data_IF_551196602225
#
_entry.id   IF_551196602225
#
_cell.length_a   1.000
_cell.length_b   1.000
_cell.length_c   1.000
_cell.angle_alpha   90.00
_cell.angle_beta   90.00
_cell.angle_gamma   90.00
#
_symmetry.space_group_name_H-M   'P 1'
#
loop_
_entity.id
_entity.type
_entity.pdbx_description
1 polymer ?
#
# COMPACT_ATOMS: atom_id res chain seq x y z
N UNK A 1 5.86 -15.38 3.12
CA UNK A 1 4.72 -15.21 1.89
C UNK A 1 4.93 -13.87 1.19
N UNK A 2 5.42 -13.38 0.23
CA UNK A 2 5.82 -12.31 -0.46
C UNK A 2 4.63 -12.18 -1.56
N UNK A 3 3.78 -10.92 -1.21
CA UNK A 3 2.85 -10.66 -2.28
C UNK A 3 2.91 -10.25 -3.52
N UNK A 4 2.49 -10.44 -4.96
CA UNK A 4 2.92 -10.53 -5.87
C UNK A 4 1.84 -9.45 -7.06
N UNK A 5 1.13 -9.82 -6.72
CA UNK A 5 -0.42 -9.45 -7.21
C UNK A 5 -1.56 -9.17 -6.83
N UNK A 6 -2.37 -8.64 -7.17
CA UNK A 6 -3.95 -8.55 -6.34
C UNK A 6 -4.84 -8.70 -7.91
N UNK A 7 -6.29 -9.80 -7.98
CA UNK A 7 -6.56 -9.52 -8.67
C UNK A 7 -7.15 -9.39 -9.53
N UNK A 8 -7.13 -7.86 -9.29
CA UNK A 8 -8.30 -6.54 -9.96
C UNK A 8 -8.21 -6.31 -11.19
N UNK A 9 -8.19 -6.87 -12.21
CA UNK A 9 -7.92 -6.04 -13.34
C UNK A 9 -7.72 -4.65 -13.69
N UNK A 10 -6.34 -4.56 -14.03
CA UNK A 10 -5.87 -3.29 -14.37
C UNK A 10 -6.04 -2.57 -15.76
N UNK A 11 -6.81 -1.48 -15.51
CA UNK A 11 -7.39 -0.53 -16.81
C UNK A 11 -6.59 0.32 -17.44
N UNK A 12 -5.03 0.48 -16.66
CA UNK A 12 -3.94 1.84 -16.77
C UNK A 12 -2.70 1.25 -16.22
N UNK A 13 -1.69 1.63 -17.02
CA UNK A 13 -0.38 1.42 -16.02
C UNK A 13 -0.30 2.57 -15.21
N UNK A 14 0.41 2.26 -14.20
CA UNK A 14 0.53 2.49 -12.81
C UNK A 14 1.38 3.82 -13.01
N UNK A 15 1.59 5.20 -13.44
CA UNK A 15 2.46 5.59 -13.40
C UNK A 15 3.17 6.65 -12.43
N UNK A 16 1.65 6.95 -11.41
CA UNK A 16 2.14 7.49 -10.28
C UNK A 16 2.07 6.62 -9.34
N UNK A 17 1.63 5.13 -9.05
CA UNK A 17 2.77 4.31 -8.44
C UNK A 17 4.03 4.47 -8.58
N UNK A 18 4.43 3.61 -9.59
CA UNK A 18 5.72 4.06 -9.87
C UNK A 18 6.69 5.10 -9.46
N UNK A 19 6.09 6.34 -9.92
CA UNK A 19 6.52 7.54 -9.68
C UNK A 19 7.10 7.69 -7.68
N UNK A 20 5.50 7.49 -7.17
CA UNK A 20 6.15 7.44 -5.62
C UNK A 20 7.15 6.09 -5.23
N UNK A 21 6.65 4.70 -5.52
CA UNK A 21 7.87 4.24 -5.28
C UNK A 21 8.99 4.47 -5.56
N UNK A 22 9.47 4.97 -6.54
CA UNK A 22 10.70 5.75 -7.68
C UNK A 22 11.18 6.60 -6.39
N UNK A 23 10.31 7.79 -6.09
CA UNK A 23 10.52 9.50 -5.23
C UNK A 23 10.73 8.99 -3.65
N UNK A 24 10.33 7.77 -3.48
CA UNK A 24 10.69 7.35 -1.86
C UNK A 24 12.05 6.45 -1.82
N UNK A 25 12.47 5.71 -2.97
CA UNK A 25 13.56 5.15 -2.93
C UNK A 25 14.98 6.45 -3.57
N UNK A 26 13.99 7.17 -3.89
CA UNK A 26 15.37 8.54 -4.02
C UNK A 26 15.37 9.41 -2.91
N UNK A 27 14.27 9.24 -2.15
CA UNK A 27 14.32 10.61 -0.69
C UNK A 27 15.36 9.09 -0.02
N UNK A 28 15.51 8.11 0.47
CA UNK A 28 15.81 7.57 0.59
C UNK A 28 17.49 7.59 0.55
N UNK A 29 17.93 7.24 -0.48
CA UNK A 29 19.41 7.76 -1.42
C UNK A 29 19.80 9.58 -0.92
N UNK A 30 19.08 10.11 -0.79
CA UNK A 30 19.14 11.37 -0.35
C UNK A 30 19.08 11.83 1.32
N UNK A 31 18.20 11.01 1.57
CA UNK A 31 18.10 11.05 3.71
C UNK A 31 17.36 9.88 3.93
N UNK A 32 18.29 9.27 4.33
CA UNK A 32 18.33 7.54 4.98
C UNK A 32 17.44 7.77 6.62
N UNK A 33 18.13 9.19 6.90
CA UNK A 33 17.31 9.44 8.22
C UNK A 33 15.85 9.66 8.28
N UNK A 34 15.77 9.80 7.07
CA UNK A 34 13.82 9.78 7.12
C UNK A 34 13.22 8.83 7.07
N UNK A 35 13.72 7.53 6.98
CA UNK A 35 13.10 6.35 7.30
C UNK A 35 14.00 5.67 8.20
N UNK A 36 13.39 5.52 9.31
CA UNK A 36 12.91 5.03 10.78
C UNK A 36 13.48 3.19 10.53
N UNK A 37 12.62 2.85 9.53
CA UNK A 37 13.46 1.14 9.88
C UNK A 37 13.83 0.89 8.35
N UNK A 38 14.74 2.00 7.76
CA UNK A 38 15.78 1.72 7.11
C UNK A 38 15.39 1.44 5.57
N UNK A 39 16.36 0.35 5.14
CA UNK A 39 15.98 -0.15 3.67
C UNK A 39 14.59 -1.54 3.97
N UNK A 40 14.95 -1.88 5.29
CA UNK A 40 13.96 -2.29 5.24
C UNK A 40 11.86 -1.56 4.90
N UNK A 41 11.80 -0.68 5.58
CA UNK A 41 10.50 0.48 5.35
C UNK A 41 10.86 0.34 4.20
N UNK A 42 12.10 0.84 3.14
CA UNK A 42 11.23 1.01 1.78
C UNK A 42 11.12 -0.12 1.01
N UNK A 43 11.60 -1.17 1.14
CA UNK A 43 11.51 -2.57 0.54
C UNK A 43 9.77 -2.91 0.68
N UNK A 44 9.05 -3.06 2.20
CA UNK A 44 7.96 -3.08 2.58
C UNK A 44 6.93 -2.21 1.78
N UNK A 45 7.39 -0.72 1.96
CA UNK A 45 6.95 -0.16 1.61
C UNK A 45 6.73 -0.07 -0.03
N UNK A 46 7.52 -0.36 -0.50
CA UNK A 46 7.61 -0.56 -2.46
C UNK A 46 6.85 -2.19 -2.53
N UNK A 47 7.43 -2.86 -1.77
CA UNK A 47 5.91 -3.95 -2.30
C UNK A 47 4.34 -3.93 -1.88
N UNK A 48 4.11 -3.27 -1.04
CA UNK A 48 2.51 -2.74 -0.78
C UNK A 48 2.37 -1.89 -1.43
N UNK A 49 3.28 -0.73 -1.51
CA UNK A 49 2.62 0.35 -2.76
C UNK A 49 2.44 0.00 -4.17
N UNK A 50 3.58 -0.95 -4.54
CA UNK A 50 3.43 -2.02 -6.18
C UNK A 50 2.07 -3.00 -6.15
N UNK A 51 1.75 -3.59 -4.50
CA UNK A 51 0.54 -4.41 -4.76
C UNK A 51 -0.72 -3.86 -4.48
N UNK A 52 -1.09 -2.90 -3.69
CA UNK A 52 -2.39 -1.82 -3.66
C UNK A 52 -2.26 -0.98 -4.50
N UNK A 53 -1.29 -0.17 -4.14
CA UNK A 53 -1.47 1.13 -4.55
C UNK A 53 -1.89 1.36 -5.99
N UNK A 54 -1.30 0.62 -6.92
CA UNK A 54 -1.80 0.51 -8.73
C UNK A 54 -3.20 0.66 -8.80
N UNK A 55 -3.64 -0.12 -7.76
CA UNK A 55 -5.67 -0.61 -7.73
C UNK A 55 -6.20 0.51 -7.00
N UNK A 56 -5.59 0.88 -6.32
CA UNK A 56 -6.07 2.38 -5.42
C UNK A 56 -5.86 3.69 -6.49
N UNK A 57 -4.96 3.42 -7.04
CA UNK A 57 -4.42 4.25 -8.58
C UNK A 57 -5.73 4.47 -10.11
N UNK A 58 -5.81 2.93 -9.50
CA UNK A 58 -6.79 3.10 -11.13
C UNK A 58 -8.50 3.59 -11.00
N UNK A 59 -8.58 3.25 -9.29
CA UNK A 59 -10.04 3.28 -8.80
C UNK A 59 -10.44 5.32 -8.71
N UNK A 60 -9.40 5.81 -8.85
CA UNK A 60 -9.30 7.32 -9.12
C UNK A 60 -8.75 7.95 -10.28
N UNK A 61 -9.04 9.61 -10.20
CA UNK A 61 -7.77 10.39 -11.36
C UNK A 61 -6.66 10.67 -10.56
N UNK A 62 -5.63 10.56 -11.31
CA UNK A 62 -4.28 10.98 -11.23
C UNK A 62 -4.02 12.15 -10.08
N UNK A 63 -4.93 13.01 -9.92
CA UNK A 63 -4.64 14.20 -8.96
C UNK A 63 -5.26 13.81 -7.34
N UNK A 64 -6.45 12.98 -7.83
CA UNK A 64 -6.84 12.61 -6.37
C UNK A 64 -5.85 11.70 -5.55
N UNK A 65 -5.16 10.85 -6.30
CA UNK A 65 -4.41 10.04 -5.91
C UNK A 65 -3.26 10.71 -5.17
N UNK A 66 -2.55 11.56 -5.78
CA UNK A 66 -1.24 12.51 -5.23
C UNK A 66 -2.20 13.08 -3.97
N UNK A 67 -3.18 13.59 -3.74
CA UNK A 67 -3.97 14.27 -2.70
C UNK A 67 -3.54 12.93 -1.27
N UNK A 68 -4.28 11.88 -2.09
CA UNK A 68 -4.51 11.10 -1.05
C UNK A 68 -2.92 10.58 -0.64
N UNK A 69 -2.49 10.43 -1.30
CA UNK A 69 -1.01 10.04 -0.95
C UNK A 69 -0.20 11.27 -0.02
N UNK A 70 0.03 12.31 -0.41
CA UNK A 70 0.30 13.41 0.16
C UNK A 70 -0.28 14.12 1.39
N UNK A 71 -1.54 13.51 1.67
CA UNK A 71 -2.14 13.71 2.88
C UNK A 71 -1.65 12.77 4.22
N UNK A 72 -1.41 11.23 3.54
CA UNK A 72 -0.79 10.43 4.61
C UNK A 72 1.03 10.91 4.68
N UNK A 73 1.66 11.12 3.79
CA UNK A 73 2.38 11.47 3.61
C UNK A 73 3.12 12.68 4.33
N UNK A 74 2.53 13.38 4.47
CA UNK A 74 2.56 14.89 5.18
C UNK A 74 2.12 14.49 6.41
N UNK A 75 1.25 14.07 6.88
CA UNK A 75 0.57 13.42 7.98
C UNK A 75 2.02 12.49 9.14
N UNK A 76 2.55 11.38 8.43
CA UNK A 76 3.59 10.74 9.23
C UNK A 76 4.34 9.55 8.13
N UNK A 77 4.48 10.65 7.24
CA UNK A 77 6.04 10.42 6.57
C UNK A 77 5.74 9.19 5.31
N UNK A 78 6.88 8.73 4.75
CA UNK A 78 6.99 7.34 4.03
C UNK A 78 5.19 6.30 4.57
N UNK A 79 5.74 6.12 5.79
CA UNK A 79 4.68 4.98 6.32
C UNK A 79 3.19 5.32 6.00
N UNK A 80 3.34 7.05 6.41
CA UNK A 80 1.38 7.69 6.41
C UNK A 80 1.88 7.13 4.70
N UNK A 81 2.06 7.35 3.59
CA UNK A 81 1.78 8.17 2.59
C UNK A 81 1.43 6.19 2.34
N UNK A 82 2.22 5.15 2.42
CA UNK A 82 1.72 3.94 2.35
C UNK A 82 0.42 3.87 2.96
N UNK A 83 0.03 3.42 4.37
CA UNK A 83 -0.91 3.69 5.52
C UNK A 83 -2.44 3.99 4.99
N UNK A 84 -2.02 5.58 4.58
CA UNK A 84 -3.64 5.62 3.45
C UNK A 84 -4.19 5.25 2.36
N UNK A 85 -2.84 4.50 1.86
CA UNK A 85 -3.54 4.11 0.67
C UNK A 85 -4.03 2.73 0.81
N UNK A 86 -2.81 2.11 1.77
CA UNK A 86 -3.61 0.67 2.20
C UNK A 86 -5.13 0.48 2.77
N UNK A 87 -5.49 1.62 3.62
CA UNK A 87 -6.57 1.97 4.14
C UNK A 87 -7.92 2.35 3.24
N UNK A 88 -7.64 2.77 2.34
CA UNK A 88 -8.19 2.94 0.89
C UNK A 88 -8.70 2.24 0.15
N UNK A 89 -8.03 1.13 0.12
CA UNK A 89 -7.74 -0.13 -0.77
C UNK A 89 -8.60 -1.17 0.22
N UNK A 90 -8.43 -1.18 1.63
CA UNK A 90 -9.45 -2.03 2.62
C UNK A 90 -10.89 -1.63 2.53
N UNK A 91 -11.28 -0.18 1.87
CA UNK A 91 -12.41 0.54 1.94
C UNK A 91 -12.88 -0.41 0.68
N UNK A 92 -12.33 -0.17 -0.22
CA UNK A 92 -12.83 -0.06 -2.10
C UNK A 92 -13.37 -1.98 -2.33
N UNK A 93 -11.93 -2.23 -1.99
CA UNK A 93 -11.64 -4.03 -2.31
C UNK A 93 -11.48 -4.64 -0.72
N UNK A 94 -12.84 -4.79 0.00
CA UNK A 94 -12.79 -5.56 1.01
C UNK A 94 -12.49 -7.09 0.86
N UNK A 95 -13.00 -7.40 0.02
CA UNK A 95 -13.16 -9.25 -0.57
C UNK A 95 -12.16 -9.43 -1.75
N UNK A 96 -11.38 -8.52 -2.42
CA UNK A 96 -10.18 -8.93 -3.28
C UNK A 96 -9.28 -10.07 -2.69
N UNK A 97 -9.01 -10.67 -3.60
CA UNK A 97 -8.02 -11.39 -2.85
C UNK A 97 -6.13 -11.19 -3.78
N UNK A 98 -5.21 -11.35 -2.99
CA UNK A 98 -4.36 -11.29 -3.15
C UNK A 98 -3.04 -12.43 -3.45
N UNK A 99 -2.75 -12.71 -4.93
CA UNK A 99 -2.16 -13.74 -4.93
C UNK A 99 0.03 -13.55 -4.64
N UNK A 100 -0.45 -14.57 -3.58
CA UNK A 100 0.86 -14.47 -2.71
C UNK A 100 2.05 -15.41 -3.19
N UNK A 101 3.48 -15.51 -3.23
CA UNK A 101 3.98 -16.32 -3.81
C UNK A 101 4.45 -16.38 -2.54
N UNK A 102 4.07 -17.60 -1.74
CA UNK A 102 5.00 -18.32 -0.55
C UNK A 102 6.45 -19.03 -0.84
N UNK A 103 7.22 -17.99 -0.52
CA UNK A 103 9.03 -17.93 0.06
C UNK A 103 9.43 -18.82 0.81
N UNK A 104 8.35 -20.57 1.08
CA UNK A 104 8.87 -21.61 1.66
C UNK A 104 10.24 -21.92 0.47
N UNK A 105 11.31 -22.57 0.97
CA UNK A 105 12.37 -23.02 0.09
C UNK A 105 12.29 -24.05 -0.37
N UNK A 106 11.46 -24.80 -0.30
CA UNK A 106 10.77 -26.24 -0.83
C UNK A 106 9.33 -26.52 -1.90
N UNK A 107 8.89 -25.19 -1.69
CA UNK A 107 7.95 -25.21 -2.56
C UNK A 107 7.12 -24.08 -2.67
N UNK A 108 7.33 -23.92 -4.44
CA UNK A 108 6.35 -22.89 -4.93
C UNK A 108 5.08 -22.74 -5.27
N UNK A 109 4.05 -22.16 -4.46
CA UNK A 109 3.00 -22.95 -4.64
C UNK A 109 2.15 -21.20 -4.11
N UNK A 110 1.23 -20.85 -5.45
CA UNK A 110 0.55 -19.46 -5.48
C UNK A 110 -0.48 -19.82 -4.74
N UNK A 111 -0.92 -19.13 -3.75
CA UNK A 111 -1.91 -19.08 -2.61
C UNK A 111 -2.63 -17.63 -2.81
N UNK A 112 -4.07 -17.44 -3.08
CA UNK A 112 -4.65 -16.51 -3.17
C UNK A 112 -5.27 -16.29 -1.36
N UNK A 113 -4.98 -15.24 -1.24
CA UNK A 113 -5.26 -14.54 0.10
C UNK A 113 -5.98 -13.99 0.38
N UNK A 114 -7.30 -13.84 1.04
CA UNK A 114 -7.85 -12.70 1.34
C UNK A 114 -6.86 -10.91 0.90
N UNK A 115 -7.09 -10.10 1.01
CA UNK A 115 -6.80 -8.76 1.08
C UNK A 115 -6.30 -7.95 2.24
N UNK A 116 -7.82 -7.96 3.20
CA UNK A 116 -7.69 -8.11 3.98
C UNK A 116 -7.03 -8.03 5.58
N UNK A 117 -6.42 -9.57 5.51
CA UNK A 117 -5.56 -10.26 6.88
C UNK A 117 -3.78 -9.46 6.01
N UNK A 118 -3.76 -9.46 4.96
CA UNK A 118 -1.90 -8.89 4.08
C UNK A 118 -2.13 -7.63 4.76
N UNK A 119 -3.09 -6.72 4.72
CA UNK A 119 -3.40 -5.49 4.65
C UNK A 119 -3.47 -5.56 6.24
N UNK A 120 -3.98 -6.04 7.04
CA UNK A 120 -4.31 -6.22 8.53
C UNK A 120 -2.36 -6.53 8.92
N UNK A 121 -1.97 -7.35 8.55
CA UNK A 121 -0.19 -7.93 8.92
C UNK A 121 0.11 -6.58 8.29
N UNK A 122 -0.04 -5.72 7.83
CA UNK A 122 0.64 -4.34 7.39
C UNK A 122 1.93 -3.42 8.66
N UNK A 123 0.36 -3.32 9.36
CA UNK A 123 0.67 -2.46 10.76
C UNK A 123 1.27 -3.33 11.93
N UNK A 124 1.12 -4.96 12.34
CA UNK A 124 1.88 -5.06 13.36
C UNK A 124 3.13 -5.41 12.67
N UNK A 125 3.53 -5.70 11.28
CA UNK A 125 5.07 -5.37 10.93
C UNK A 125 5.56 -4.24 10.97
N UNK A 126 5.27 -3.14 10.53
CA UNK A 126 5.77 -2.23 10.90
C UNK A 126 6.04 -1.18 12.31
N UNK A 127 4.93 -2.05 13.23
CA UNK A 127 5.24 -1.92 14.87
C UNK A 127 6.50 -2.92 15.57
N UNK A 128 6.61 -4.15 14.78
CA UNK A 128 7.85 -5.18 15.13
C UNK A 128 9.11 -4.43 14.89
N UNK A 129 9.00 -4.11 13.70
CA UNK A 129 10.27 -3.25 12.98
C UNK A 129 10.40 -2.48 13.85
N UNK A 130 10.13 -1.60 14.22
CA UNK A 130 10.34 -0.54 15.06
C UNK A 130 10.04 0.77 14.35
N UNK A 131 9.50 0.36 13.11
CA UNK A 131 9.59 1.47 11.63
C UNK A 131 8.43 2.39 11.73
N UNK A 132 7.42 2.41 12.58
CA UNK A 132 6.24 2.83 12.95
C UNK A 132 5.49 2.34 14.01
N UNK A 133 4.91 3.31 15.20
CA UNK A 133 4.24 2.99 16.30
C UNK A 133 2.79 2.51 16.14
N UNK A 134 2.46 1.14 16.65
CA UNK A 134 1.09 0.68 15.90
C UNK A 134 -0.12 2.19 16.08
N UNK A 135 -0.06 2.65 17.26
CA UNK A 135 -1.15 3.05 17.03
C UNK A 135 -1.04 4.45 15.40
N UNK A 136 0.14 5.11 15.50
CA UNK A 136 0.91 5.89 13.75
C UNK A 136 0.10 4.93 12.46
N UNK A 137 0.40 4.09 12.61
CA UNK A 137 -0.03 2.79 11.39
C UNK A 137 -1.86 2.64 11.41
N UNK A 138 -2.00 2.45 12.54
CA UNK A 138 -3.63 2.79 12.57
C UNK A 138 -4.43 3.97 12.52
N UNK A 139 -3.82 4.98 12.74
CA UNK A 139 -3.86 6.32 12.30
C UNK A 139 -4.11 6.62 10.72
N UNK A 140 -3.36 6.48 10.23
CA UNK A 140 -2.76 6.32 8.82
C UNK A 140 -3.61 5.19 7.96
N UNK A 141 -4.33 4.27 8.48
CA UNK A 141 -5.20 3.11 7.68
C UNK A 141 -6.63 3.84 8.13
N UNK A 142 -6.78 4.35 8.91
CA UNK A 142 -8.01 4.91 9.56
C UNK A 142 -8.01 6.40 8.64
N UNK A 143 -7.24 7.33 8.58
CA UNK A 143 -7.47 8.36 7.44
C UNK A 143 -7.92 7.83 6.23
N UNK A 144 -7.30 7.06 5.89
CA UNK A 144 -7.01 6.68 4.62
C UNK A 144 -8.95 5.82 4.21
N UNK A 145 -9.55 5.08 4.89
CA UNK A 145 -10.34 4.78 4.57
C UNK A 145 -11.45 5.99 5.38
N UNK A 146 -11.03 7.33 5.51
CA UNK A 146 -12.11 7.83 5.57
C UNK A 146 -11.93 8.91 4.23
N UNK A 147 -10.74 9.38 3.73
CA UNK A 147 -10.78 10.07 2.68
C UNK A 147 -10.78 9.51 1.56
N UNK A 148 -10.43 8.10 1.33
CA UNK A 148 -10.60 7.32 0.10
C UNK A 148 -12.40 7.42 -0.20
N UNK A 149 -13.58 7.50 0.40
CA UNK A 149 -14.99 8.12 0.20
C UNK A 149 -15.19 9.31 -0.26
N UNK A 150 -14.49 10.26 0.44
CA UNK A 150 -14.23 11.61 -0.74
C UNK A 150 -13.76 11.73 -2.28
N UNK A 151 -12.80 10.81 -2.51
CA UNK A 151 -11.90 11.00 -3.49
C UNK A 151 -12.34 9.73 -4.66
N UNK A 152 -12.23 8.61 -4.22
CA UNK A 152 -12.68 7.26 -5.36
C UNK A 152 -13.81 8.01 -6.04
N UNK A 153 -13.46 7.90 -7.44
CA UNK A 153 -15.04 7.90 -8.15
C UNK A 153 -15.13 7.06 -9.27
N UNK A 154 -13.99 5.43 -9.90
CA UNK A 154 -14.52 4.74 -10.83
C UNK A 154 -13.99 3.48 -9.94
N UNK A 155 -14.36 2.69 -9.03
CA UNK A 155 -14.28 1.57 -8.44
C UNK A 155 -14.39 0.92 -9.12
N UNK A 156 -13.52 -0.15 -9.28
CA UNK A 156 -13.90 -1.63 -9.80
C UNK A 156 -14.74 -2.29 -9.07
N UNK A 157 -16.27 -1.87 -9.68
CA UNK A 157 -17.30 -3.14 -9.04
C UNK A 157 -17.68 -4.74 -9.72
N UNK A 158 -16.67 -4.85 -10.39
CA UNK A 158 -16.57 -6.09 -11.17
C UNK A 158 -15.66 -7.16 -10.57
N UNK A 159 -15.11 -6.82 -9.81
CA UNK A 159 -14.18 -7.86 -9.15
C UNK A 159 -14.50 -9.36 -8.47
N UNK A 160 -13.91 -10.64 -8.73
CA UNK A 160 -14.60 -11.74 -8.33
C UNK A 160 -14.78 -11.99 -7.22
#
# INVERSE_FOLDING_TARGET
MAPLKDNIQKRRFPYLTVAVIAGNGALFGLRPESFDGGIWQLLVAALFLWLFATTVEDSMSAWRFVVLYGVGFAALGVSGGVGILLGGYAVLYPHARVVTLSLIPLLVSLIELPALPVLALFVPVQAFWGVESLLQALAAALLGMIVIKLLANRPHEDYP
#
